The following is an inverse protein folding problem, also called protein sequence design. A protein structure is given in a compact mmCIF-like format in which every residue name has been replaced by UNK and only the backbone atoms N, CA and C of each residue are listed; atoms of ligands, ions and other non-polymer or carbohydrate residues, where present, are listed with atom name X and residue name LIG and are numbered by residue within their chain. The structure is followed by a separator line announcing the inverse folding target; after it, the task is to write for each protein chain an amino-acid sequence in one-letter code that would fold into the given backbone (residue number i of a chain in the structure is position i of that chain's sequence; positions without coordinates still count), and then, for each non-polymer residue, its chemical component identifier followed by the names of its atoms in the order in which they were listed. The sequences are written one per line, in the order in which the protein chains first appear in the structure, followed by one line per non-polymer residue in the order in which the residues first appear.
data_IF_696432097704
#
_entry.id   IF_696432097704
#
_cell.length_a   1.000
_cell.length_b   1.000
_cell.length_c   1.000
_cell.angle_alpha   90.00
_cell.angle_beta   90.00
_cell.angle_gamma   90.00
#
_symmetry.space_group_name_H-M   'P 1'
#
loop_
_entity.id
_entity.type
_entity.pdbx_description
1 polymer ?
#
# COMPACT_ATOMS: atom_id res chain seq x y z
N UNK A 1 31.12 -50.39 10.90
CA UNK A 1 30.23 -50.41 10.00
C UNK A 1 29.64 -49.06 10.27
N UNK A 2 29.59 -47.73 9.62
CA UNK A 2 29.55 -46.83 9.60
C UNK A 2 29.13 -46.14 8.98
N UNK A 3 27.58 -46.36 9.57
CA UNK A 3 26.44 -45.53 7.69
C UNK A 3 26.31 -44.26 8.64
N UNK A 4 27.13 -43.74 8.46
CA UNK A 4 26.44 -42.22 8.80
C UNK A 4 25.34 -41.29 7.55
N UNK A 5 24.55 -41.60 8.42
CA UNK A 5 23.02 -40.42 7.03
C UNK A 5 23.25 -39.64 7.77
N UNK A 6 23.13 -39.17 6.17
CA UNK A 6 23.92 -37.73 5.71
C UNK A 6 22.49 -36.73 6.40
N UNK A 7 23.08 -35.82 6.98
CA UNK A 7 21.83 -34.35 6.78
C UNK A 7 21.27 -34.11 6.16
N UNK A 8 19.99 -34.02 6.57
CA UNK A 8 18.55 -33.32 5.29
C UNK A 8 19.09 -32.39 5.94
N UNK A 9 19.75 -31.23 5.55
CA UNK A 9 19.65 -29.96 5.36
C UNK A 9 18.92 -29.34 4.30
N UNK A 10 17.66 -29.24 4.15
CA UNK A 10 16.57 -28.82 3.51
C UNK A 10 16.72 -27.10 3.88
N UNK A 11 17.99 -26.64 3.45
CA UNK A 11 18.09 -25.22 3.48
C UNK A 11 17.32 -24.62 2.15
N UNK A 12 16.67 -24.51 2.10
CA UNK A 12 16.08 -23.00 1.66
C UNK A 12 15.08 -22.73 1.63
N UNK A 13 15.48 -21.53 2.77
CA UNK A 13 13.99 -20.20 3.43
C UNK A 13 13.86 -19.87 2.19
N UNK A 14 13.21 -20.00 1.35
CA UNK A 14 12.37 -18.95 0.19
C UNK A 14 12.47 -17.44 0.63
N UNK A 15 12.75 -16.66 0.43
CA UNK A 15 12.81 -15.52 0.60
C UNK A 15 10.44 -15.37 -0.02
N UNK A 16 10.11 -14.61 1.05
CA UNK A 16 8.66 -14.40 0.41
C UNK A 16 8.92 -13.22 -0.18
N UNK A 17 8.86 -13.26 -1.29
CA UNK A 17 8.97 -12.18 -2.11
C UNK A 17 7.76 -12.19 -3.18
N UNK A 18 6.74 -11.83 -2.81
CA UNK A 18 5.29 -11.31 -4.25
C UNK A 18 4.69 -10.74 -3.53
N UNK A 19 4.53 -9.55 -4.05
CA UNK A 19 3.32 -8.54 -3.39
C UNK A 19 1.98 -9.24 -3.96
N UNK A 20 0.81 -9.26 -3.72
CA UNK A 20 -0.01 -9.22 -4.63
C UNK A 20 0.08 -8.64 -5.76
N UNK A 21 0.13 -8.92 -6.81
CA UNK A 21 -0.20 -7.85 -8.03
C UNK A 21 -1.80 -7.99 -8.05
N UNK A 22 -2.91 -7.13 -7.49
CA UNK A 22 -4.11 -6.81 -7.91
C UNK A 22 -3.82 -6.82 -9.18
N UNK A 23 -5.13 -7.82 -9.68
CA UNK A 23 -5.15 -8.22 -10.95
C UNK A 23 -6.42 -7.35 -11.59
N UNK A 24 -6.31 -6.53 -12.48
CA UNK A 24 -7.45 -5.47 -12.43
C UNK A 24 -8.06 -6.86 -13.60
N UNK A 25 -9.40 -6.38 -13.07
CA UNK A 25 -10.46 -7.34 -13.73
C UNK A 25 -11.37 -5.97 -13.88
N UNK A 26 -11.58 -5.41 -14.91
CA UNK A 26 -12.73 -4.43 -15.04
C UNK A 26 -12.93 -4.80 -16.92
N UNK A 27 -13.90 -5.36 -17.31
CA UNK A 27 -14.99 -5.30 -18.18
C UNK A 27 -16.10 -4.48 -17.96
N UNK A 28 -16.35 -3.23 -19.27
CA UNK A 28 -17.25 -3.23 -19.55
C UNK A 28 -17.13 -1.12 -19.41
N UNK A 29 -18.00 -0.84 -20.57
CA UNK A 29 -17.73 0.12 -21.12
C UNK A 29 -18.75 1.64 -20.86
N UNK A 30 -18.36 3.07 -21.39
CA UNK A 30 -19.85 4.19 -21.54
C UNK A 30 -19.27 5.08 -19.97
N UNK A 31 -18.22 6.21 -20.29
CA UNK A 31 -18.75 7.98 -19.78
C UNK A 31 -18.01 8.33 -18.67
N UNK A 32 -16.94 8.25 -18.50
CA UNK A 32 -16.42 9.41 -17.70
C UNK A 32 -14.77 9.36 -17.84
N UNK A 33 -13.96 9.51 -18.32
CA UNK A 33 -12.62 10.18 -17.73
C UNK A 33 -11.78 9.42 -17.24
N UNK A 34 -11.13 7.92 -17.47
CA UNK A 34 -9.81 7.28 -17.13
C UNK A 34 -8.84 8.25 -16.63
N UNK A 35 -8.86 8.41 -15.38
CA UNK A 35 -7.35 9.50 -14.68
C UNK A 35 -7.33 8.23 -13.45
N UNK A 36 -5.85 8.10 -14.12
CA UNK A 36 -4.99 7.12 -13.26
C UNK A 36 -5.33 7.25 -11.75
N UNK A 37 -5.51 5.68 -10.97
CA UNK A 37 -6.28 5.40 -9.62
C UNK A 37 -5.67 5.92 -8.37
N UNK A 38 -4.81 7.36 -8.75
CA UNK A 38 -4.02 8.06 -7.65
C UNK A 38 -5.35 8.43 -6.35
N UNK A 39 -4.53 7.84 -4.91
CA UNK A 39 -5.70 8.59 -3.90
C UNK A 39 -5.99 9.82 -3.91
N UNK A 40 -7.34 10.13 -4.46
CA UNK A 40 -7.67 11.12 -4.91
C UNK A 40 -8.23 12.37 -3.44
N UNK A 41 -8.32 10.72 -2.15
CA UNK A 41 -9.00 10.83 -0.96
C UNK A 41 -8.27 10.75 -0.04
N UNK A 42 -8.27 11.73 1.02
CA UNK A 42 -7.36 11.70 2.39
C UNK A 42 -7.75 11.11 3.21
N UNK A 43 -6.76 9.49 3.36
CA UNK A 43 -6.89 8.30 3.89
C UNK A 43 -7.31 8.48 5.15
N UNK A 44 -7.43 9.72 5.86
CA UNK A 44 -7.61 9.76 7.53
C UNK A 44 -8.93 10.71 7.60
N UNK A 45 -9.10 11.30 6.65
CA UNK A 45 -10.82 12.59 6.72
C UNK A 45 -11.68 12.34 5.92
N UNK A 46 -11.26 10.83 4.59
CA UNK A 46 -12.21 10.94 3.62
C UNK A 46 -12.57 11.69 2.41
N UNK A 47 -12.28 13.41 3.05
CA UNK A 47 -12.12 14.11 1.93
C UNK A 47 -11.85 14.00 0.61
N UNK A 48 -12.30 14.36 -0.55
CA UNK A 48 -11.61 14.81 -2.00
C UNK A 48 -10.89 15.92 -2.12
N UNK A 49 -9.79 15.36 -2.56
CA UNK A 49 -8.28 16.78 -2.61
C UNK A 49 -8.37 17.12 -4.03
N UNK A 50 -9.20 17.13 -4.81
CA UNK A 50 -9.45 17.89 -5.90
C UNK A 50 -10.32 19.55 -5.32
N UNK A 51 -9.76 20.35 -4.93
CA UNK A 51 -10.08 21.68 -4.84
C UNK A 51 -9.04 22.04 -3.24
N UNK A 52 -9.29 20.96 -1.88
CA UNK A 52 -8.71 21.33 -0.96
C UNK A 52 -7.45 21.59 -0.68
N UNK A 53 -5.98 20.84 -1.44
CA UNK A 53 -5.36 20.68 -1.97
C UNK A 53 -4.42 19.57 -1.25
N UNK A 54 -3.69 19.27 -1.27
CA UNK A 54 -3.28 17.62 -0.86
C UNK A 54 -1.82 17.05 -1.04
N UNK A 55 -1.23 16.46 -0.34
CA UNK A 55 0.40 15.71 -0.83
C UNK A 55 -0.15 14.25 -0.84
N UNK A 56 0.65 13.87 -1.72
CA UNK A 56 0.75 12.55 -2.01
C UNK A 56 2.10 12.06 -1.73
N UNK A 57 2.30 10.99 -1.45
CA UNK A 57 3.67 10.52 -0.47
C UNK A 57 4.00 8.85 -0.16
N UNK A 58 4.60 8.17 -0.31
CA UNK A 58 4.61 6.72 -0.40
C UNK A 58 4.69 6.67 0.91
N UNK A 59 4.28 5.56 2.10
CA UNK A 59 3.73 4.88 3.19
C UNK A 59 5.42 4.35 3.42
N UNK A 60 6.14 4.92 4.71
CA UNK A 60 7.10 4.75 5.24
C UNK A 60 7.25 3.43 5.78
N UNK A 61 6.53 2.50 5.91
CA UNK A 61 6.20 1.10 6.42
C UNK A 61 5.99 0.31 4.87
N UNK A 62 5.69 0.27 3.49
CA UNK A 62 5.66 -0.10 2.73
C UNK A 62 5.38 -0.06 1.41
N UNK A 63 5.57 1.44 1.41
CA UNK A 63 5.85 2.15 0.20
C UNK A 63 4.75 2.85 -0.99
N UNK A 64 3.57 2.07 -0.51
CA UNK A 64 2.49 2.07 -0.96
C UNK A 64 1.96 3.83 -0.94
N UNK A 65 1.33 4.68 -1.91
CA UNK A 65 1.29 5.94 -2.47
C UNK A 65 -0.09 6.02 -1.61
N UNK A 66 0.03 7.19 -0.40
CA UNK A 66 -1.52 7.84 0.10
C UNK A 66 -1.54 8.77 0.15
N UNK A 67 -2.35 9.32 0.26
CA UNK A 67 -2.85 10.93 -0.02
C UNK A 67 -3.47 11.56 1.30
N UNK A 68 -2.89 12.65 1.73
CA UNK A 68 -3.30 13.61 2.84
C UNK A 68 -3.91 14.56 2.17
N UNK A 69 -4.71 15.43 2.91
CA UNK A 69 -5.08 16.88 2.83
C UNK A 69 -4.03 17.81 3.78
N UNK A 70 -3.82 18.53 3.31
CA UNK A 70 -3.03 19.73 4.34
C UNK A 70 -3.71 19.90 5.92
N UNK A 71 -5.01 20.18 6.03
CA UNK A 71 -5.23 19.94 6.91
C UNK A 71 -4.92 18.76 8.32
N UNK A 72 -5.42 17.94 7.39
CA UNK A 72 -4.84 16.08 8.30
C UNK A 72 -3.45 16.50 8.63
N UNK A 73 -2.59 16.99 7.71
CA UNK A 73 -1.58 16.96 8.18
C UNK A 73 -0.74 17.91 9.29
N UNK A 74 -1.61 19.23 9.59
CA UNK A 74 -0.89 20.23 10.41
C UNK A 74 -1.72 20.32 11.51
N UNK A 75 -3.02 19.28 11.45
CA UNK A 75 -3.67 18.95 12.78
C UNK A 75 -2.76 17.31 13.38
N UNK A 76 -1.63 17.00 13.06
CA UNK A 76 -0.68 15.84 12.89
C UNK A 76 -1.85 14.06 13.19
N UNK A 77 -3.09 14.49 12.59
CA UNK A 77 -3.97 13.40 12.59
C UNK A 77 -3.47 12.13 12.95
N UNK A 78 -3.78 11.14 13.37
CA UNK A 78 -3.00 10.12 13.06
C UNK A 78 -3.75 9.40 11.91
N UNK A 79 -3.20 8.54 10.83
CA UNK A 79 -3.22 7.91 9.91
C UNK A 79 -3.44 6.10 10.05
N UNK A 80 -3.87 5.36 9.09
CA UNK A 80 -3.54 4.18 9.33
C UNK A 80 -3.85 3.78 8.13
N UNK A 81 -2.52 3.37 7.41
CA UNK A 81 -2.17 2.70 6.09
C UNK A 81 -3.13 1.72 5.68
N UNK A 82 -3.67 1.11 4.83
CA UNK A 82 -4.61 0.19 4.72
C UNK A 82 -3.92 -1.15 4.23
N UNK A 83 -2.70 -0.96 3.46
CA UNK A 83 -1.51 -1.82 3.41
C UNK A 83 -1.32 -2.59 4.28
N UNK A 84 -0.49 -2.03 4.83
CA UNK A 84 0.58 -2.57 6.19
C UNK A 84 -0.35 -2.45 7.89
N UNK A 85 -1.00 -1.38 7.67
CA UNK A 85 -1.87 -1.23 9.08
C UNK A 85 -1.38 -0.09 9.91
N UNK A 86 0.41 0.32 9.14
CA UNK A 86 0.50 1.52 10.17
C UNK A 86 -0.02 2.40 10.69
N UNK A 87 -0.11 2.76 11.47
CA UNK A 87 -0.65 3.70 12.48
C UNK A 87 0.52 5.12 12.76
N UNK A 88 0.49 6.43 12.32
CA UNK A 88 1.29 7.44 12.65
C UNK A 88 0.67 8.79 12.40
N UNK A 89 1.53 9.95 12.50
CA UNK A 89 1.11 11.07 12.71
C UNK A 89 1.27 11.42 11.09
#
# INVERSE_FOLDING_TARGET
MIVSSTAKCHSFCVPSGYGKVYTVKYINQEGDNMKEELPERCISCGITLTGVGGTKFPCPSCGTVIARCNRCKKQSNVYTCKACGFSGP
#
